data_IF_941998935008
#
_entry.id   IF_941998935008
#
_cell.length_a   1.000
_cell.length_b   1.000
_cell.length_c   1.000
_cell.angle_alpha   90.00
_cell.angle_beta   90.00
_cell.angle_gamma   90.00
#
_symmetry.space_group_name_H-M   'P 1'
#
loop_
_entity.id
_entity.type
_entity.pdbx_description
1 polymer ?
#
# COMPACT_ATOMS: atom_id res chain seq x y z
N UNK A 1 15.13 11.33 -5.62
CA UNK A 1 14.07 10.17 -5.65
C UNK A 1 12.72 11.00 -5.89
N UNK A 2 12.46 11.81 -6.85
CA UNK A 2 10.56 13.19 -6.66
C UNK A 2 9.99 12.11 -7.23
N UNK A 3 10.48 10.76 -8.06
CA UNK A 3 9.71 10.06 -8.61
C UNK A 3 8.32 9.22 -7.12
N UNK A 4 8.98 9.51 -6.62
CA UNK A 4 8.42 8.18 -5.10
C UNK A 4 7.75 8.79 -4.29
N UNK A 5 8.14 10.22 -4.38
CA UNK A 5 7.13 11.69 -3.89
C UNK A 5 5.79 11.73 -4.58
N UNK A 6 6.03 11.59 -5.97
CA UNK A 6 5.20 12.34 -7.07
C UNK A 6 3.91 11.17 -6.98
N UNK A 7 4.16 9.51 -7.32
CA UNK A 7 3.51 8.54 -6.80
C UNK A 7 2.70 8.45 -5.34
N UNK A 8 3.71 8.87 -4.14
CA UNK A 8 3.12 8.77 -2.92
C UNK A 8 1.48 10.03 -3.08
N UNK A 9 2.07 10.64 -3.44
CA UNK A 9 0.65 11.94 -3.37
C UNK A 9 -0.66 11.07 -4.26
N UNK A 10 -0.60 10.88 -5.56
CA UNK A 10 -1.26 9.86 -5.99
C UNK A 10 -2.33 8.79 -5.71
N UNK A 11 -1.31 8.17 -5.03
CA UNK A 11 -1.85 6.98 -4.30
C UNK A 11 -2.78 7.84 -2.78
N UNK A 12 -2.08 8.51 -2.43
CA UNK A 12 -3.08 9.00 -1.14
C UNK A 12 -4.44 9.51 -2.18
N UNK A 13 -4.01 10.37 -2.90
CA UNK A 13 -5.71 10.45 -3.29
C UNK A 13 -6.92 9.93 -3.40
N UNK A 14 -6.44 8.59 -3.86
CA UNK A 14 -7.73 7.82 -3.84
C UNK A 14 -8.54 7.18 -2.19
N UNK A 15 -7.68 7.62 -1.52
CA UNK A 15 -8.18 7.63 0.02
C UNK A 15 -8.23 8.94 0.66
N UNK A 16 -9.10 8.47 2.15
CA UNK A 16 -8.81 9.88 3.07
C UNK A 16 -7.94 9.28 3.77
N UNK A 17 -6.83 10.11 3.94
CA UNK A 17 -5.77 10.08 4.90
C UNK A 17 -5.98 10.02 5.80
N UNK A 18 -6.91 10.68 6.78
CA UNK A 18 -7.75 10.84 7.95
C UNK A 18 -8.82 8.98 8.13
N UNK A 19 -8.59 8.36 7.08
CA UNK A 19 -9.37 7.01 7.32
C UNK A 19 -8.57 5.80 7.08
N UNK A 20 -9.31 4.88 8.26
CA UNK A 20 -8.10 3.82 8.42
C UNK A 20 -7.79 3.68 7.44
N UNK A 21 -8.13 3.08 6.16
CA UNK A 21 -7.25 2.60 4.83
C UNK A 21 -6.27 3.56 4.56
N UNK A 22 -6.61 4.51 4.61
CA UNK A 22 -5.48 5.77 4.25
C UNK A 22 -4.43 5.78 5.30
N UNK A 23 -4.59 5.96 6.11
CA UNK A 23 -3.12 5.63 7.17
C UNK A 23 -3.12 4.31 7.27
N UNK A 24 -3.16 3.59 6.86
CA UNK A 24 -2.48 1.73 6.78
C UNK A 24 -1.64 2.01 4.94
N UNK A 25 -2.19 2.60 4.12
CA UNK A 25 -1.60 2.78 2.86
C UNK A 25 -0.03 3.16 3.56
N UNK A 26 -0.31 4.85 3.98
CA UNK A 26 0.82 5.46 4.55
C UNK A 26 1.79 4.74 5.25
N UNK A 27 1.44 4.07 6.11
CA UNK A 27 2.21 2.74 6.66
C UNK A 27 3.15 2.14 6.25
N UNK A 28 2.41 1.94 5.28
CA UNK A 28 2.82 0.60 4.47
C UNK A 28 3.66 1.39 3.22
N UNK A 29 3.27 2.44 2.45
CA UNK A 29 4.23 3.20 1.68
C UNK A 29 5.97 3.65 2.03
N UNK A 30 5.94 4.12 4.15
CA UNK A 30 6.55 4.11 4.68
C UNK A 30 7.80 2.97 4.94
N UNK A 31 7.26 1.93 5.36
CA UNK A 31 7.87 0.48 5.39
C UNK A 31 8.66 0.05 4.02
N UNK A 32 7.89 0.59 3.27
CA UNK A 32 9.02 0.06 2.02
C UNK A 32 9.77 1.15 1.38
N UNK A 33 10.01 2.29 1.73
CA UNK A 33 10.69 3.17 1.52
C UNK A 33 11.91 3.09 2.93
N UNK A 34 11.35 2.92 3.77
CA UNK A 34 12.71 2.69 4.59
C UNK A 34 13.18 1.37 4.48
N UNK A 35 12.63 0.60 3.87
CA UNK A 35 13.28 -0.94 3.47
C UNK A 35 13.89 -0.92 2.03
N UNK A 36 13.92 0.42 1.35
CA UNK A 36 14.65 0.54 0.12
C UNK A 36 15.72 1.26 0.74
N UNK A 37 15.57 2.43 1.55
CA UNK A 37 16.80 2.98 2.21
C UNK A 37 17.82 2.09 2.90
N UNK A 38 17.32 1.42 3.72
CA UNK A 38 18.09 0.21 4.61
C UNK A 38 18.68 -0.42 3.90
N UNK A 39 18.39 -0.85 2.39
CA UNK A 39 18.98 -1.91 2.07
C UNK A 39 18.13 -3.09 2.08
N UNK A 40 16.96 -3.29 2.71
CA UNK A 40 16.44 -4.50 3.16
C UNK A 40 15.36 -5.02 2.24
N UNK A 41 14.85 -4.37 1.71
CA UNK A 41 14.42 -4.55 -0.18
C UNK A 41 15.08 -4.29 -1.73
N UNK A 42 15.17 -5.13 -2.46
CA UNK A 42 15.58 -5.44 -3.59
C UNK A 42 14.88 -4.37 -4.59
N UNK A 43 15.11 -4.22 -5.56
CA UNK A 43 14.25 -3.29 -6.41
C UNK A 43 13.14 -4.20 -6.99
N UNK A 44 12.85 -5.61 -6.87
CA UNK A 44 12.36 -6.61 -7.53
C UNK A 44 11.28 -6.58 -6.15
N UNK A 45 11.60 -6.97 -4.86
CA UNK A 45 10.64 -7.13 -4.22
C UNK A 45 10.10 -5.45 -4.05
N UNK A 46 10.64 -4.46 -3.98
CA UNK A 46 10.00 -3.10 -3.87
C UNK A 46 9.39 -3.30 -4.99
N UNK A 47 9.20 -3.52 -6.10
CA UNK A 47 8.26 -3.58 -7.77
C UNK A 47 6.84 -4.52 -7.45
N UNK A 48 7.14 -4.90 -6.85
CA UNK A 48 6.40 -6.35 -5.99
C UNK A 48 5.58 -5.97 -5.62
N UNK A 49 5.93 -5.16 -4.51
CA UNK A 49 4.89 -4.77 -3.10
C UNK A 49 4.06 -3.52 -3.95
N UNK A 50 4.86 -2.68 -4.30
CA UNK A 50 4.49 -1.15 -5.15
C UNK A 50 2.84 -1.82 -5.81
N UNK A 51 3.36 -3.00 -6.83
CA UNK A 51 2.33 -3.49 -7.62
C UNK A 51 0.86 -4.21 -6.51
N UNK A 52 1.08 -4.66 -5.98
CA UNK A 52 0.18 -4.74 -4.75
C UNK A 52 -0.62 -3.79 -3.98
N UNK A 53 -0.30 -3.00 -3.55
CA UNK A 53 -0.71 -1.69 -3.32
C UNK A 53 -1.46 -0.87 -3.98
N UNK A 54 -0.93 -0.60 -5.40
CA UNK A 54 -1.39 -0.10 -6.62
C UNK A 54 -3.28 -0.97 -6.73
N UNK A 55 -2.89 -2.13 -6.96
CA UNK A 55 -3.97 -3.10 -7.02
C UNK A 55 -4.54 -2.58 -5.60
N UNK A 56 -4.97 -2.66 -4.66
CA UNK A 56 -5.61 -2.19 -3.54
C UNK A 56 -5.86 -0.63 -3.26
N UNK A 57 -5.58 0.30 -4.19
CA UNK A 57 -5.95 1.55 -4.12
C UNK A 57 -6.81 1.82 -4.93
N UNK A 58 -6.72 0.85 -6.41
CA UNK A 58 -7.36 0.67 -7.50
C UNK A 58 -8.82 0.13 -7.45
N UNK A 59 -8.91 -0.82 -6.63
CA UNK A 59 -10.04 -1.10 -5.96
C UNK A 59 -10.36 -0.44 -4.64
N UNK A 60 -9.89 0.16 -3.75
CA UNK A 60 -10.70 1.87 -3.47
C UNK A 60 -10.81 2.56 -3.89
N UNK A 61 -10.66 3.12 -5.39
CA UNK A 61 -11.01 4.02 -6.19
C UNK A 61 -12.59 3.15 -6.98
N UNK A 62 -12.88 2.00 -7.16
CA UNK A 62 -13.48 1.94 -7.89
C UNK A 62 -14.80 1.80 -6.99
N UNK A 63 -14.36 0.80 -5.43
CA UNK A 63 -15.59 0.74 -4.86
C UNK A 63 -16.15 2.34 -4.62
N UNK A 64 -15.61 3.16 -4.21
CA UNK A 64 -15.97 4.34 -4.26
C UNK A 64 -16.98 5.27 -5.07
N UNK A 65 -16.11 5.02 -5.99
CA UNK A 65 -17.17 5.27 -7.35
C UNK A 65 -18.29 4.77 -7.24
N UNK A 66 -18.14 3.22 -6.99
CA UNK A 66 -19.86 2.57 -7.01
C UNK A 66 -20.44 2.83 -6.14
N UNK A 67 -19.91 3.71 -5.64
CA UNK A 67 -21.11 3.50 -3.80
C UNK A 67 -20.60 4.91 -3.22
N UNK A 68 -20.83 6.30 -4.23
CA UNK A 68 -20.84 7.63 -4.17
C UNK A 68 -20.16 7.80 -3.55
N UNK A 69 -19.04 8.03 -3.63
CA UNK A 69 -17.45 8.33 -2.97
C UNK A 69 -17.12 7.54 -1.64
N UNK A 70 -17.91 6.31 -1.20
CA UNK A 70 -17.36 6.19 0.66
C UNK A 70 -17.71 4.54 -0.01
N UNK A 71 -17.22 3.66 1.34
CA UNK A 71 -16.87 2.24 1.56
C UNK A 71 -18.41 2.02 2.14
N UNK A 72 -18.64 0.63 1.56
CA UNK A 72 -19.64 0.26 2.45
C UNK A 72 -18.76 -0.72 3.52
N UNK A 73 -19.55 -1.40 4.40
CA UNK A 73 -18.72 -1.89 5.66
C UNK A 73 -18.10 -2.88 5.25
N UNK A 74 -19.02 -3.84 4.36
CA UNK A 74 -18.38 -5.02 3.33
C UNK A 74 -17.12 -4.64 2.59
N UNK A 75 -17.03 -3.80 1.91
CA UNK A 75 -15.86 -3.46 1.35
C UNK A 75 -15.00 -2.99 2.08
N UNK A 76 -15.18 -2.14 3.38
CA UNK A 76 -13.88 -1.59 4.28
C UNK A 76 -13.66 -3.16 4.60
N UNK A 77 -14.08 -4.13 5.31
CA UNK A 77 -13.96 -4.89 5.77
C UNK A 77 -12.51 -5.92 5.07
N UNK A 78 -12.97 -5.90 3.42
CA UNK A 78 -12.16 -6.83 2.70
C UNK A 78 -11.24 -5.95 2.40
N UNK A 79 -11.03 -4.69 2.23
CA UNK A 79 -9.84 -3.78 1.87
C UNK A 79 -8.97 -4.45 3.44
N UNK A 80 -9.10 -3.64 4.59
CA UNK A 80 -8.51 -4.26 5.75
C UNK A 80 -7.71 -5.43 5.97
N UNK A 81 -8.63 -6.54 4.74
CA UNK A 81 -7.62 -7.77 4.76
C UNK A 81 -6.83 -7.93 4.02
N UNK A 82 -6.55 -7.08 2.68
CA UNK A 82 -6.14 -6.69 1.99
C UNK A 82 -4.52 -6.27 2.47
N UNK A 83 -5.24 -4.96 2.86
CA UNK A 83 -4.14 -4.48 3.87
C UNK A 83 -3.08 -5.27 4.67
N UNK A 84 -3.67 -5.95 5.39
CA UNK A 84 -2.99 -6.80 6.07
C UNK A 84 -2.02 -7.94 5.26
N UNK A 85 -2.83 -8.37 4.27
CA UNK A 85 -1.98 -9.06 3.96
C UNK A 85 -0.82 -8.69 3.05
N UNK A 86 -0.61 -7.65 2.96
CA UNK A 86 0.11 -6.48 2.30
C UNK A 86 1.05 -6.16 3.29
N UNK A 87 0.68 -5.69 4.74
CA UNK A 87 1.73 -5.49 5.30
C UNK A 87 2.60 -6.43 5.81
N UNK A 88 1.88 -7.71 5.95
CA UNK A 88 2.74 -9.21 6.43
C UNK A 88 3.86 -9.40 5.62
N UNK A 89 2.99 -9.15 3.61
CA UNK A 89 4.61 -9.14 3.02
C UNK A 89 5.68 -8.51 3.23
N UNK A 90 5.37 -6.77 3.56
CA UNK A 90 6.59 -6.24 3.21
C UNK A 90 7.55 -6.65 4.74
N UNK A 91 6.34 -7.09 5.60
CA UNK A 91 7.42 -7.62 6.82
C UNK A 91 8.56 -8.72 6.54
N UNK A 92 7.76 -9.91 5.60
CA UNK A 92 8.43 -11.04 5.30
C UNK A 92 9.67 -10.29 4.24
N UNK A 93 8.93 -9.90 3.26
CA UNK A 93 10.52 -9.07 2.51
C UNK A 93 11.19 -8.35 3.06
N UNK A 94 10.91 -7.71 3.74
CA UNK A 94 12.23 -6.78 4.78
C UNK A 94 12.85 -7.57 5.75
N UNK A 95 12.49 -8.61 6.14
CA UNK A 95 13.04 -9.48 7.36
C UNK A 95 13.64 -10.97 6.57
N UNK A 96 13.61 -11.08 5.35
CA UNK A 96 14.04 -12.16 4.86
C UNK A 96 16.00 -12.47 5.16
N UNK A 97 16.13 -13.51 5.40
CA UNK A 97 17.51 -13.33 5.34
C UNK A 97 18.06 -13.94 3.82
N UNK A 98 18.62 -13.01 3.40
CA UNK A 98 18.75 -12.94 1.71
C UNK A 98 19.49 -14.45 1.34
N UNK A 99 18.96 -15.19 0.74
CA UNK A 99 19.44 -15.56 -0.52
C UNK A 99 19.17 -15.16 -1.86
N UNK A 100 19.81 -14.06 -2.13
CA UNK A 100 19.93 -13.47 -3.54
C UNK A 100 21.09 -13.87 -4.18
#
# INVERSE_FOLDING_TARGET
RQIYRDKHNAAVQNTNPTSEVGKRQENQQDRIAQGVKSGQLTAGETARLQQREAAVNREVARDRAANGGRLTAQERAQINRQQNRNSRAIYRDKHNTRRQ
#
